data_IF_828881788949
#
_entry.id   IF_828881788949
#
_cell.length_a   1.000
_cell.length_b   1.000
_cell.length_c   1.000
_cell.angle_alpha   90.00
_cell.angle_beta   90.00
_cell.angle_gamma   90.00
#
_symmetry.space_group_name_H-M   'P 1'
#
loop_
_entity.id
_entity.type
_entity.pdbx_description
1 polymer ?
#
# COMPACT_ATOMS: atom_id res chain seq x y z
N UNK A 1 2.90 -33.03 -10.67
CA UNK A 1 2.86 -31.89 -11.29
C UNK A 1 1.80 -30.75 -10.61
N UNK A 2 0.76 -31.26 -10.45
CA UNK A 2 -0.31 -30.38 -10.20
C UNK A 2 0.06 -29.97 -8.71
N UNK A 3 0.63 -31.14 -7.86
CA UNK A 3 0.61 -30.30 -6.43
C UNK A 3 1.78 -29.71 -6.25
N UNK A 4 3.06 -29.77 -6.94
CA UNK A 4 3.92 -28.67 -6.89
C UNK A 4 3.28 -27.65 -7.55
N UNK A 5 2.50 -27.52 -8.23
CA UNK A 5 2.02 -25.61 -8.43
C UNK A 5 1.46 -24.99 -7.29
N UNK A 6 0.18 -26.32 -6.82
CA UNK A 6 -0.55 -25.82 -5.75
C UNK A 6 0.26 -25.68 -4.06
N UNK A 7 1.44 -26.15 -3.82
CA UNK A 7 2.17 -26.31 -3.01
C UNK A 7 3.01 -24.53 -2.95
N UNK A 8 3.39 -24.40 -4.40
CA UNK A 8 3.83 -23.11 -4.82
C UNK A 8 2.82 -21.69 -4.73
N UNK A 9 1.45 -21.44 -4.93
CA UNK A 9 0.93 -20.54 -5.01
C UNK A 9 0.32 -20.46 -3.52
N UNK A 10 0.30 -21.94 -2.29
CA UNK A 10 0.09 -22.04 -1.39
C UNK A 10 1.15 -20.60 -0.63
N UNK A 11 2.24 -21.77 -0.56
CA UNK A 11 3.65 -20.63 -0.14
C UNK A 11 3.83 -19.14 -0.52
N UNK A 12 3.21 -18.61 -1.64
CA UNK A 12 3.54 -17.46 -1.97
C UNK A 12 1.93 -16.59 -1.69
N UNK A 13 0.89 -17.37 -0.93
CA UNK A 13 0.05 -16.81 -0.15
C UNK A 13 0.15 -16.28 0.75
N UNK A 14 1.00 -17.43 1.77
CA UNK A 14 1.10 -17.47 3.18
C UNK A 14 2.41 -16.12 3.48
N UNK A 15 3.25 -16.12 2.39
CA UNK A 15 4.52 -14.93 2.37
C UNK A 15 3.66 -13.96 2.31
N UNK A 16 2.74 -13.59 1.24
CA UNK A 16 1.93 -12.55 1.37
C UNK A 16 1.58 -11.99 2.34
N UNK A 17 0.90 -13.01 2.86
CA UNK A 17 -0.23 -12.87 4.40
C UNK A 17 0.95 -12.46 5.40
N UNK A 18 2.07 -12.75 5.34
CA UNK A 18 3.14 -12.91 6.74
C UNK A 18 3.77 -11.69 6.56
N UNK A 19 3.87 -10.90 5.22
CA UNK A 19 4.25 -9.72 5.11
C UNK A 19 3.51 -8.69 5.12
N UNK A 20 2.17 -8.58 5.10
CA UNK A 20 0.91 -8.01 5.32
C UNK A 20 1.25 -7.41 7.04
N UNK A 21 1.02 -9.04 8.02
CA UNK A 21 0.98 -8.99 9.13
C UNK A 21 2.01 -8.06 9.68
N UNK A 22 3.33 -7.96 9.27
CA UNK A 22 4.62 -7.66 9.79
C UNK A 22 4.52 -6.15 9.28
N UNK A 23 4.00 -6.02 8.42
CA UNK A 23 3.65 -4.21 8.28
C UNK A 23 2.87 -3.73 8.77
N UNK A 24 1.20 -4.21 9.03
CA UNK A 24 0.72 -3.92 9.78
C UNK A 24 1.13 -4.01 11.97
N UNK A 25 1.43 -4.75 12.19
CA UNK A 25 2.41 -4.50 13.32
C UNK A 25 3.27 -3.24 13.57
N UNK A 26 4.19 -3.34 12.53
CA UNK A 26 5.04 -2.30 12.21
C UNK A 26 4.12 -0.69 12.44
N UNK A 27 3.42 -0.81 11.47
CA UNK A 27 2.52 0.71 11.35
C UNK A 27 1.84 0.90 13.10
N UNK A 28 1.62 0.28 13.37
CA UNK A 28 0.93 0.11 14.97
C UNK A 28 2.13 0.64 16.06
N UNK A 29 3.50 0.12 15.98
CA UNK A 29 4.36 0.34 16.85
C UNK A 29 4.50 1.75 16.29
N UNK A 30 4.92 1.55 15.09
CA UNK A 30 4.98 3.59 14.48
C UNK A 30 4.35 4.70 15.06
N UNK A 31 3.24 4.08 15.34
CA UNK A 31 2.20 5.32 16.12
C UNK A 31 2.00 5.36 17.29
N UNK A 32 3.07 4.67 17.88
CA UNK A 32 3.00 4.23 19.32
C UNK A 32 1.96 3.58 20.52
N UNK A 33 1.13 2.70 19.41
CA UNK A 33 -0.20 2.26 19.94
C UNK A 33 0.14 0.65 20.43
N UNK A 34 -0.51 0.33 21.64
CA UNK A 34 -0.98 -1.01 21.62
C UNK A 34 -2.31 -1.76 20.71
N UNK A 35 -2.09 -2.76 20.69
CA UNK A 35 -2.92 -3.22 19.83
C UNK A 35 -4.24 -3.37 20.80
N UNK A 36 -4.75 -2.88 22.15
CA UNK A 36 -6.29 -2.38 22.70
C UNK A 36 -6.46 -0.99 22.12
N UNK A 37 -5.44 0.03 21.98
CA UNK A 37 -5.84 1.22 21.89
C UNK A 37 -6.10 0.84 20.34
N UNK A 38 -5.16 0.90 19.36
CA UNK A 38 -5.89 1.12 18.05
C UNK A 38 -7.10 -0.28 18.02
N UNK A 39 -7.67 -1.34 18.78
CA UNK A 39 -8.83 -1.83 18.56
C UNK A 39 -9.78 -0.84 18.84
N UNK A 40 -9.52 -0.16 20.42
CA UNK A 40 -10.41 0.79 20.53
C UNK A 40 -10.74 2.12 19.69
N UNK A 41 -9.83 3.00 19.03
CA UNK A 41 -9.69 3.61 18.15
C UNK A 41 -10.23 3.14 16.31
N UNK A 42 -10.02 2.05 16.19
CA UNK A 42 -10.86 1.68 14.75
C UNK A 42 -12.19 0.98 14.93
N UNK A 43 -12.28 0.29 16.20
CA UNK A 43 -13.90 -0.68 16.39
C UNK A 43 -13.33 -1.57 15.54
N UNK A 44 -12.20 -2.11 15.43
CA UNK A 44 -11.98 -3.74 15.01
C UNK A 44 -11.52 -4.62 16.53
N UNK A 45 -12.08 -5.96 16.52
CA UNK A 45 -12.42 -6.74 17.38
C UNK A 45 -10.54 -6.93 17.38
N UNK A 46 -10.41 -7.25 18.90
CA UNK A 46 -9.46 -7.92 19.36
C UNK A 46 -8.79 -9.14 18.43
N UNK A 47 -10.06 -10.02 18.86
CA UNK A 47 -9.67 -11.77 18.01
C UNK A 47 -9.66 -11.27 17.12
N UNK A 48 -10.06 -10.51 15.59
CA UNK A 48 -9.91 -10.42 14.08
C UNK A 48 -8.64 -9.96 13.98
N UNK A 49 -8.01 -8.18 14.98
CA UNK A 49 -6.89 -8.02 14.98
C UNK A 49 -5.43 -8.90 15.43
N UNK A 50 -5.96 -9.94 16.29
CA UNK A 50 -5.24 -11.03 16.53
C UNK A 50 -4.55 -11.87 15.29
N UNK A 51 -5.75 -12.55 14.77
CA UNK A 51 -5.91 -13.24 13.28
C UNK A 51 -5.03 -12.74 12.06
N UNK A 52 -5.25 -11.49 12.60
CA UNK A 52 -4.04 -11.03 11.36
C UNK A 52 -2.59 -10.41 11.52
N UNK A 53 -2.35 -10.04 12.53
CA UNK A 53 -1.05 -10.14 12.89
C UNK A 53 -0.31 -11.37 13.43
N UNK A 54 -0.81 -12.31 13.02
CA UNK A 54 -0.59 -13.51 13.58
C UNK A 54 -0.12 -14.35 11.96
N UNK A 55 -0.38 -13.93 10.97
CA UNK A 55 -0.67 -14.00 9.53
C UNK A 55 -1.53 -14.96 9.67
N UNK A 56 -2.39 -15.15 10.18
CA UNK A 56 -3.67 -16.41 10.03
C UNK A 56 -5.03 -15.73 9.09
N UNK A 57 -5.11 -14.83 9.13
CA UNK A 57 -5.87 -13.64 8.47
C UNK A 57 -5.45 -12.82 7.29
N UNK A 58 -6.07 -12.45 6.34
CA UNK A 58 -5.31 -10.87 5.84
C UNK A 58 -6.83 -9.99 6.46
N UNK A 59 -6.70 -8.64 6.12
CA UNK A 59 -7.61 -7.83 6.57
C UNK A 59 -8.54 -8.16 5.94
N UNK A 60 -9.79 -7.49 6.67
CA UNK A 60 -11.45 -7.74 5.81
C UNK A 60 -11.47 -6.30 4.81
N UNK A 61 -12.32 -6.30 3.89
CA UNK A 61 -12.55 -4.58 3.47
C UNK A 61 -13.26 -3.90 4.70
N UNK A 62 -13.83 -4.35 5.96
CA UNK A 62 -14.55 -3.50 6.51
C UNK A 62 -13.34 -2.88 7.59
N UNK A 63 -12.31 -3.69 7.89
CA UNK A 63 -11.45 -3.36 8.26
C UNK A 63 -10.29 -2.52 7.99
N UNK A 64 -10.01 -2.71 6.35
CA UNK A 64 -8.93 -1.61 5.62
C UNK A 64 -10.09 -0.39 5.73
N UNK A 65 -11.34 -0.32 5.34
CA UNK A 65 -12.09 0.80 5.72
C UNK A 65 -11.92 1.76 6.96
N UNK A 66 -12.20 0.98 8.32
CA UNK A 66 -12.15 1.65 9.37
C UNK A 66 -10.71 2.23 9.93
N UNK A 67 -9.46 1.24 9.23
CA UNK A 67 -8.09 2.10 9.12
C UNK A 67 -7.39 2.89 8.35
N UNK A 68 -8.61 3.02 7.46
CA UNK A 68 -8.42 4.10 6.39
C UNK A 68 -9.37 5.77 6.91
N UNK A 69 -10.76 5.36 7.50
CA UNK A 69 -11.35 6.20 8.11
C UNK A 69 -10.44 7.10 9.15
N UNK A 70 -9.62 6.34 10.01
CA UNK A 70 -8.44 6.73 11.11
C UNK A 70 -6.94 7.03 10.50
N UNK A 71 -7.10 7.28 9.58
CA UNK A 71 -5.87 8.37 8.44
C UNK A 71 -4.52 7.02 8.40
N UNK A 72 -4.46 5.89 8.75
CA UNK A 72 -4.00 4.97 8.42
C UNK A 72 -3.27 4.90 7.19
N UNK A 73 -1.86 4.44 6.43
CA UNK A 73 -2.08 4.36 5.17
C UNK A 73 -2.26 2.78 4.84
N UNK A 74 -2.79 2.52 3.99
CA UNK A 74 -3.80 1.03 3.85
C UNK A 74 -2.77 0.53 2.42
N UNK A 75 -1.94 1.19 1.83
CA UNK A 75 -1.06 1.11 0.87
C UNK A 75 -0.10 0.54 1.27
N UNK A 76 0.62 1.13 2.11
CA UNK A 76 1.64 0.64 2.80
C UNK A 76 1.52 -0.44 3.48
N UNK A 77 0.15 -1.10 3.96
CA UNK A 77 0.38 -2.25 4.90
C UNK A 77 -0.20 -3.74 3.70
N UNK A 78 -0.63 -3.49 2.96
CA UNK A 78 -1.35 -4.14 1.38
C UNK A 78 -0.16 -4.21 0.77
N UNK A 79 0.66 -3.22 0.22
CA UNK A 79 1.69 -3.55 -0.92
C UNK A 79 3.06 -2.83 -0.46
N UNK A 80 2.73 -2.48 0.58
CA UNK A 80 4.63 -1.93 1.08
C UNK A 80 5.25 -0.92 0.97
N UNK A 81 4.22 0.24 -0.34
CA UNK A 81 4.39 1.37 -0.89
C UNK A 81 3.47 2.43 -0.04
N UNK A 82 4.09 3.13 0.41
CA UNK A 82 3.17 4.56 1.04
C UNK A 82 2.83 5.62 -0.24
N UNK A 83 1.37 5.75 0.21
CA UNK A 83 0.77 6.79 -0.51
C UNK A 83 1.53 8.38 -1.02
N UNK A 84 2.48 8.66 -0.30
CA UNK A 84 3.57 9.84 -0.75
C UNK A 84 4.42 9.22 -1.43
N UNK A 85 5.07 8.08 -1.18
CA UNK A 85 5.67 7.46 -2.38
C UNK A 85 4.75 7.39 -3.87
N UNK A 86 3.84 6.78 -4.13
CA UNK A 86 3.22 6.74 -5.20
C UNK A 86 2.87 8.17 -5.53
N UNK A 87 2.76 9.17 -4.95
CA UNK A 87 2.32 10.76 -5.31
C UNK A 87 3.61 11.19 -6.00
N UNK A 88 4.38 11.20 -5.10
CA UNK A 88 5.40 11.42 -5.73
C UNK A 88 6.28 11.12 -7.23
N UNK A 89 5.86 9.90 -7.80
CA UNK A 89 6.54 9.02 -8.80
C UNK A 89 5.94 9.61 -9.38
N UNK A 90 4.91 9.93 -9.28
CA UNK A 90 3.64 10.63 -10.50
C UNK A 90 3.68 12.16 -10.51
N UNK A 91 4.12 12.67 -10.05
CA UNK A 91 4.81 14.02 -9.96
C UNK A 91 6.16 14.19 -10.81
N UNK A 92 6.61 13.06 -10.82
CA UNK A 92 8.15 13.23 -11.76
C UNK A 92 7.71 12.71 -12.71
N UNK A 93 6.83 11.88 -13.12
CA UNK A 93 6.25 11.39 -14.14
C UNK A 93 6.02 12.94 -14.67
N UNK A 94 4.95 13.35 -14.39
CA UNK A 94 4.15 14.73 -14.97
C UNK A 94 5.41 15.90 -15.55
N UNK A 95 6.25 16.01 -14.89
CA UNK A 95 7.20 17.22 -14.69
C UNK A 95 8.00 16.87 -16.16
N UNK A 96 8.37 15.10 -16.30
CA UNK A 96 9.06 14.51 -17.60
C UNK A 96 8.60 14.73 -18.70
N UNK A 97 6.87 15.07 -18.90
CA UNK A 97 6.13 14.96 -19.86
C UNK A 97 5.69 16.74 -20.19
N UNK A 98 5.74 17.30 -18.94
CA UNK A 98 5.67 18.68 -19.29
C UNK A 98 6.81 19.59 -20.26
N UNK A 99 8.46 18.43 -19.46
CA UNK A 99 9.63 18.99 -20.63
C UNK A 99 9.72 18.71 -21.97
N UNK A 100 8.58 16.88 -21.93
CA UNK A 100 8.55 16.75 -23.75
C UNK A 100 7.73 17.64 -24.39
N UNK A 101 6.51 18.48 -23.48
CA UNK A 101 5.96 19.31 -24.39
C UNK A 101 6.90 20.54 -25.04
N UNK A 102 7.32 21.18 -23.49
CA UNK A 102 7.98 23.01 -23.94
C UNK A 102 9.02 22.01 -25.04
N UNK A 103 9.67 20.75 -25.24
CA UNK A 103 10.53 21.25 -26.18
C UNK A 103 10.07 20.84 -27.66
N UNK A 104 8.65 20.33 -28.01
CA UNK A 104 7.91 20.03 -28.92
C UNK A 104 7.61 21.59 -29.28
N UNK A 105 6.98 22.52 -28.09
CA UNK A 105 6.40 23.48 -28.70
C UNK A 105 7.20 24.24 -29.00
N UNK A 106 8.75 24.55 -28.70
CA UNK A 106 10.23 25.08 -29.23
C UNK A 106 10.14 24.84 -30.89
N UNK A 107 10.22 23.29 -30.74
CA UNK A 107 10.79 23.11 -32.45
C UNK A 107 9.25 22.89 -33.13
N UNK A 108 8.09 23.81 -32.97
CA UNK A 108 7.03 23.84 -33.86
C UNK A 108 6.95 25.33 -34.19
N UNK A 109 7.60 26.57 -32.90
CA UNK A 109 7.75 27.74 -32.89
C UNK A 109 8.92 28.12 -33.88
N UNK A 110 9.62 27.23 -33.77
CA UNK A 110 11.14 27.50 -34.51
C UNK A 110 10.77 27.58 -36.32
N UNK A 111 9.73 25.89 -36.54
CA UNK A 111 9.75 25.82 -37.80
C UNK A 111 8.84 26.81 -38.58
N UNK A 112 7.59 27.57 -37.48
CA UNK A 112 6.60 28.48 -38.16
C UNK A 112 7.38 29.75 -38.06
N UNK A 113 8.41 30.29 -37.55
CA UNK A 113 9.06 31.52 -37.83
C UNK A 113 10.22 31.18 -39.42
N UNK A 114 9.56 29.85 -39.94
CA UNK A 114 10.85 30.54 -40.92
C UNK A 114 9.49 30.35 -42.32
#
# INVERSE_FOLDING_TARGET
MADEIMETQYANYLSGTSKISNRFRQMIKDHNMTQKTFCNKTGISTGHLSKVLTGHAIPSGAMLISIAKEGFDVNLILCGVSKTEILNERESEIEKLKLIIEELRSIINFNLKK
#
